data_IF_282175308253
#
_entry.id   IF_282175308253
#
_cell.length_a   1.000
_cell.length_b   1.000
_cell.length_c   1.000
_cell.angle_alpha   90.00
_cell.angle_beta   90.00
_cell.angle_gamma   90.00
#
_symmetry.space_group_name_H-M   'P 1'
#
loop_
_entity.id
_entity.type
_entity.pdbx_description
1 polymer ?
#
# COMPACT_ATOMS: atom_id res chain seq x y z
N UNK A 1 -23.20 7.31 -1.17
CA UNK A 1 -23.39 7.29 0.08
C UNK A 1 -21.87 7.42 1.23
N UNK A 2 -20.93 6.08 0.46
CA UNK A 2 -19.28 5.95 1.15
C UNK A 2 -18.70 7.67 1.38
N UNK A 3 -18.67 8.01 0.42
CA UNK A 3 -17.96 9.70 0.39
C UNK A 3 -18.43 10.06 1.14
N UNK A 4 -19.88 10.41 1.48
CA UNK A 4 -20.14 11.45 2.37
C UNK A 4 -20.29 11.29 3.68
N UNK A 5 -19.82 9.89 4.23
CA UNK A 5 -19.51 9.24 5.56
C UNK A 5 -17.78 9.13 6.08
N UNK A 6 -17.33 9.57 4.60
CA UNK A 6 -15.71 9.45 5.21
C UNK A 6 -15.71 10.92 4.92
N UNK A 7 -16.18 12.05 4.41
CA UNK A 7 -16.12 13.76 4.50
C UNK A 7 -16.77 13.43 6.44
N UNK A 8 -17.92 13.08 6.37
CA UNK A 8 -18.16 13.31 8.14
C UNK A 8 -17.15 12.89 9.19
N UNK A 9 -16.24 11.57 8.47
CA UNK A 9 -15.59 11.31 10.04
C UNK A 9 -14.39 12.33 9.58
N UNK A 10 -13.74 13.43 8.49
CA UNK A 10 -12.98 14.30 8.63
C UNK A 10 -13.79 15.32 9.49
N UNK A 11 -14.43 15.66 9.28
CA UNK A 11 -15.07 16.42 10.04
C UNK A 11 -15.18 16.64 11.41
N UNK A 12 -15.52 15.70 11.99
CA UNK A 12 -15.45 15.23 13.08
C UNK A 12 -13.98 14.85 13.62
N UNK A 13 -13.41 14.59 12.92
CA UNK A 13 -11.85 14.39 13.22
C UNK A 13 -10.84 15.85 13.57
N UNK A 14 -11.45 16.80 12.46
CA UNK A 14 -10.89 18.09 12.61
C UNK A 14 -11.74 18.85 13.90
N UNK A 15 -12.80 18.88 14.09
CA UNK A 15 -13.42 19.37 15.38
C UNK A 15 -12.79 19.21 16.62
N UNK A 16 -12.74 17.51 16.94
CA UNK A 16 -12.12 16.96 17.82
C UNK A 16 -10.59 17.66 18.12
N UNK A 17 -9.99 17.67 16.91
CA UNK A 17 -8.75 18.50 16.82
C UNK A 17 -8.46 20.01 17.57
N UNK A 18 -9.74 21.08 17.15
CA UNK A 18 -9.94 21.71 17.58
C UNK A 18 -9.70 21.91 18.59
N UNK A 19 -10.72 21.25 19.00
CA UNK A 19 -11.13 21.55 20.32
C UNK A 19 -10.17 20.98 21.72
N UNK A 20 -9.21 20.42 21.32
CA UNK A 20 -7.81 19.84 21.81
C UNK A 20 -7.16 20.94 22.09
N UNK A 21 -7.15 20.63 24.07
CA UNK A 21 -5.86 22.41 24.37
C UNK A 21 -4.62 21.70 23.83
N UNK A 22 -4.06 22.72 23.66
CA UNK A 22 -2.39 22.54 23.63
C UNK A 22 -2.07 21.50 24.64
N UNK A 23 -1.33 20.98 24.17
CA UNK A 23 -0.43 19.43 25.61
C UNK A 23 0.80 20.97 26.03
N UNK A 24 0.64 21.58 27.96
CA UNK A 24 1.54 21.64 28.00
C UNK A 24 2.07 21.37 29.04
N UNK A 25 1.60 20.13 29.53
CA UNK A 25 1.76 19.29 30.56
C UNK A 25 2.05 17.52 30.47
N UNK A 26 2.58 16.55 30.85
CA UNK A 26 2.67 15.44 30.34
C UNK A 26 1.46 14.93 30.81
N UNK A 27 0.47 15.14 31.60
CA UNK A 27 -0.96 14.71 31.19
C UNK A 27 -1.54 14.81 30.16
N UNK A 28 -1.59 16.31 30.16
CA UNK A 28 -1.74 16.75 28.39
C UNK A 28 -1.46 16.48 27.49
N UNK A 29 -0.23 15.76 27.10
CA UNK A 29 0.55 15.02 26.27
C UNK A 29 -0.10 13.76 26.67
N UNK A 30 -0.30 12.91 26.84
CA UNK A 30 -1.08 11.75 27.32
C UNK A 30 -2.43 11.73 26.25
N UNK A 31 -3.01 12.66 27.38
CA UNK A 31 -4.26 13.06 26.72
C UNK A 31 -4.55 12.86 25.52
N UNK A 32 -3.60 14.03 24.81
CA UNK A 32 -3.04 14.31 23.33
C UNK A 32 -2.70 12.93 22.65
N UNK A 33 -2.65 12.05 22.58
CA UNK A 33 -1.58 10.72 22.55
C UNK A 33 -2.85 10.49 21.81
N UNK A 34 -3.70 9.80 23.19
CA UNK A 34 -5.32 9.04 23.24
C UNK A 34 -5.81 9.86 22.19
N UNK A 35 -6.30 10.87 22.23
CA UNK A 35 -6.98 11.81 20.86
C UNK A 35 -6.66 11.11 19.90
N UNK A 36 -5.21 11.76 19.49
CA UNK A 36 -4.85 11.45 17.88
C UNK A 36 -4.84 9.63 17.60
N UNK A 37 -4.64 8.54 18.67
CA UNK A 37 -4.63 7.50 18.22
C UNK A 37 -6.21 7.25 18.18
N UNK A 38 -7.01 7.63 19.01
CA UNK A 38 -8.67 7.52 18.72
C UNK A 38 -8.89 7.67 17.06
N UNK A 39 -8.60 8.85 16.80
CA UNK A 39 -8.88 9.34 15.46
C UNK A 39 -7.96 8.45 14.58
N UNK A 40 -6.96 8.00 14.27
CA UNK A 40 -6.22 7.09 13.56
C UNK A 40 -6.87 5.84 13.60
N UNK A 41 -7.30 5.36 14.87
CA UNK A 41 -8.12 3.75 14.60
C UNK A 41 -9.60 4.06 14.21
N UNK A 42 -10.36 5.36 14.06
CA UNK A 42 -11.52 6.15 13.43
C UNK A 42 -11.38 5.81 11.93
N UNK A 43 -10.01 6.16 11.28
CA UNK A 43 -9.83 6.04 9.86
C UNK A 43 -8.68 5.07 9.16
N UNK A 44 -8.89 3.92 10.00
CA UNK A 44 -8.80 2.54 9.40
C UNK A 44 -9.47 2.23 8.36
N UNK A 45 -10.55 2.34 7.88
CA UNK A 45 -11.38 1.66 7.37
C UNK A 45 -11.50 2.61 5.62
N UNK A 46 -11.18 3.85 5.38
CA UNK A 46 -11.05 4.84 5.22
C UNK A 46 -11.19 4.22 3.46
N UNK A 47 -10.31 3.48 3.48
CA UNK A 47 -9.62 3.40 1.97
C UNK A 47 -10.68 2.12 1.85
N UNK A 48 -11.24 1.13 2.62
CA UNK A 48 -12.01 0.16 1.74
C UNK A 48 -13.57 1.03 1.69
N UNK A 49 -13.81 2.17 2.43
CA UNK A 49 -15.18 2.81 2.15
C UNK A 49 -14.87 3.94 1.11
N UNK A 50 -13.77 4.14 0.86
CA UNK A 50 -13.77 5.09 -0.24
C UNK A 50 -13.74 4.27 -1.43
N UNK A 51 -12.91 2.86 -1.38
CA UNK A 51 -13.21 2.34 -2.91
C UNK A 51 -14.99 1.65 -3.30
N UNK A 52 -15.53 1.46 -1.59
CA UNK A 52 -17.03 1.29 -2.03
C UNK A 52 -18.05 2.58 -2.94
N UNK A 53 -16.92 3.80 -2.34
CA UNK A 53 -17.83 4.88 -3.06
C UNK A 53 -17.44 5.23 -4.52
N UNK A 54 -16.09 4.81 -4.92
CA UNK A 54 -15.66 4.75 -6.60
C UNK A 54 -16.62 3.69 -6.95
N UNK A 55 -16.51 2.16 -6.47
CA UNK A 55 -17.64 1.55 -6.72
C UNK A 55 -18.99 1.80 -7.08
N UNK A 56 -19.46 2.91 -6.18
CA UNK A 56 -20.91 3.21 -6.30
C UNK A 56 -21.23 4.41 -7.77
N UNK A 57 -19.82 5.14 -7.60
CA UNK A 57 -19.87 6.12 -8.92
C UNK A 57 -19.73 5.21 -10.21
N UNK A 58 -19.25 4.14 -9.97
CA UNK A 58 -18.49 3.35 -11.72
C UNK A 58 -20.27 2.77 -11.98
N UNK A 59 -21.02 2.38 -10.89
CA UNK A 59 -22.30 2.12 -11.35
C UNK A 59 -23.36 2.83 -11.67
N UNK A 60 -22.83 3.78 -11.59
CA UNK A 60 -23.85 5.32 -11.54
C UNK A 60 -23.73 5.35 -13.06
N UNK A 61 -22.20 5.73 -13.65
CA UNK A 61 -21.63 6.44 -14.17
C UNK A 61 -21.70 5.36 -15.97
N UNK A 62 -21.66 4.23 -15.52
CA UNK A 62 -21.52 2.89 -16.36
C UNK A 62 -20.61 2.69 -16.89
N UNK A 63 -19.36 3.35 -17.17
CA UNK A 63 -18.18 3.55 -17.36
C UNK A 63 -16.82 2.89 -16.50
N UNK A 64 -15.93 2.50 -16.91
CA UNK A 64 -14.42 1.89 -16.24
C UNK A 64 -13.63 2.80 -16.56
N UNK A 65 -13.91 4.27 -17.03
CA UNK A 65 -13.11 5.76 -17.35
C UNK A 65 -13.56 6.36 -16.76
N UNK A 66 -12.88 6.22 -15.24
CA UNK A 66 -12.64 7.42 -14.28
C UNK A 66 -12.36 9.02 -14.98
N UNK A 67 -12.91 9.78 -14.45
CA UNK A 67 -13.06 11.25 -14.62
C UNK A 67 -11.33 11.73 -14.31
N UNK A 68 -10.30 12.48 -15.05
CA UNK A 68 -9.01 12.44 -14.60
C UNK A 68 -8.72 13.20 -13.32
N UNK A 69 -9.80 13.87 -12.99
CA UNK A 69 -10.30 15.15 -12.00
C UNK A 69 -10.48 14.21 -10.64
N UNK A 70 -11.50 13.37 -10.73
CA UNK A 70 -11.43 12.24 -9.60
C UNK A 70 -9.90 11.90 -9.26
N UNK A 71 -8.91 11.36 -10.57
CA UNK A 71 -8.52 10.35 -10.10
C UNK A 71 -7.05 11.34 -9.77
N UNK A 72 -7.13 12.27 -9.95
CA UNK A 72 -6.00 13.19 -9.39
C UNK A 72 -6.32 14.04 -7.82
N UNK A 73 -7.53 13.95 -7.88
CA UNK A 73 -8.28 14.31 -6.16
C UNK A 73 -8.07 12.89 -5.17
N UNK A 74 -8.16 11.72 -6.07
CA UNK A 74 -7.88 10.28 -5.24
C UNK A 74 -6.29 9.90 -4.63
N UNK A 75 -5.42 10.67 -5.86
CA UNK A 75 -3.73 10.87 -5.44
C UNK A 75 -3.69 11.16 -4.54
N UNK A 76 -3.89 12.85 -4.68
CA UNK A 76 -4.20 13.70 -3.58
C UNK A 76 -4.17 13.60 -2.11
N UNK A 77 -5.79 13.04 -1.92
CA UNK A 77 -5.91 12.26 -1.02
C UNK A 77 -5.60 11.07 -0.26
N UNK A 78 -5.00 10.57 -0.81
CA UNK A 78 -4.15 8.95 -0.25
C UNK A 78 -3.17 9.53 0.01
N UNK A 79 -2.66 10.70 -0.72
CA UNK A 79 -0.89 10.96 -0.40
C UNK A 79 -1.04 12.23 1.16
N UNK A 80 -2.01 12.57 1.11
CA UNK A 80 -2.48 13.45 2.08
C UNK A 80 -2.92 12.61 3.41
N UNK A 81 -3.76 11.40 3.07
CA UNK A 81 -3.98 10.66 3.87
C UNK A 81 -2.45 9.67 4.83
N UNK A 82 -2.10 9.47 3.96
CA UNK A 82 -0.38 8.58 4.23
C UNK A 82 0.52 9.79 5.31
N UNK A 83 0.21 10.84 4.69
CA UNK A 83 1.28 11.97 5.53
C UNK A 83 0.71 11.66 6.90
N UNK A 84 -0.54 12.44 7.15
CA UNK A 84 -1.40 12.47 8.32
C UNK A 84 -0.90 11.07 9.24
N UNK A 85 -1.60 9.90 8.62
CA UNK A 85 -0.95 8.59 9.24
C UNK A 85 0.48 8.59 9.51
N UNK A 86 1.65 8.73 8.99
CA UNK A 86 2.66 9.09 9.02
C UNK A 86 3.27 10.05 10.41
N UNK A 87 2.73 11.29 10.55
CA UNK A 87 2.44 12.10 11.72
C UNK A 87 2.15 11.72 13.28
N UNK A 88 0.83 11.07 12.94
CA UNK A 88 0.10 10.32 13.71
C UNK A 88 0.73 9.23 14.40
N UNK A 89 0.96 8.54 13.77
CA UNK A 89 1.76 7.00 13.91
C UNK A 89 3.24 7.35 14.22
N UNK A 90 4.23 8.40 14.02
CA UNK A 90 5.35 8.55 14.41
C UNK A 90 5.16 9.25 16.17
N UNK A 91 4.15 10.00 16.73
CA UNK A 91 3.81 10.31 17.51
C UNK A 91 3.37 8.98 18.50
N UNK A 92 2.57 8.87 17.95
CA UNK A 92 2.83 7.52 18.94
C UNK A 92 3.39 6.59 19.53
N UNK A 93 3.94 6.50 18.61
CA UNK A 93 5.44 5.36 18.55
C UNK A 93 6.18 5.53 19.24
N UNK A 94 6.83 7.12 19.79
CA UNK A 94 7.63 7.70 20.17
C UNK A 94 7.08 7.87 21.68
N UNK A 95 5.46 7.27 22.16
CA UNK A 95 5.39 7.40 23.11
C UNK A 95 5.23 5.88 23.71
N UNK A 96 5.45 5.08 23.18
CA UNK A 96 5.50 3.57 23.34
C UNK A 96 7.10 3.42 23.62
N UNK A 97 7.12 2.60 24.76
CA UNK A 97 8.40 1.58 25.01
C UNK A 97 9.50 1.75 23.58
N UNK A 98 10.28 2.35 24.08
CA UNK A 98 11.54 2.16 22.94
C UNK A 98 12.04 1.23 22.39
N UNK A 99 12.00 0.87 20.84
CA UNK A 99 12.42 0.09 20.43
C UNK A 99 14.20 -0.14 20.01
N UNK A 100 14.92 -0.64 20.26
CA UNK A 100 16.40 -0.50 19.87
C UNK A 100 16.13 -0.71 18.13
N UNK A 101 17.23 0.52 17.63
CA UNK A 101 16.80 0.61 16.06
C UNK A 101 15.66 1.24 15.32
N UNK A 102 14.99 2.05 16.43
CA UNK A 102 14.27 2.55 15.80
C UNK A 102 13.77 4.13 16.22
N UNK A 103 13.17 5.02 15.72
CA UNK A 103 12.77 6.29 16.01
C UNK A 103 11.41 6.23 15.63
N UNK A 104 10.60 6.09 16.79
CA UNK A 104 9.38 5.85 16.06
C UNK A 104 8.95 4.19 15.68
N UNK A 105 8.75 5.13 14.16
CA UNK A 105 7.87 4.23 13.04
C UNK A 105 8.86 3.84 12.02
N UNK A 106 10.42 4.83 12.11
CA UNK A 106 11.38 5.01 11.39
C UNK A 106 12.38 3.71 11.90
N UNK A 107 12.71 2.38 11.31
CA UNK A 107 14.03 1.66 11.54
C UNK A 107 15.14 2.12 11.15
N UNK A 108 16.36 1.76 11.12
CA UNK A 108 17.60 2.69 10.92
C UNK A 108 18.35 1.04 10.41
N UNK A 109 17.99 0.19 10.57
CA UNK A 109 18.59 -0.72 10.01
C UNK A 109 17.00 -1.46 9.42
N UNK A 110 16.33 -1.33 8.62
CA UNK A 110 15.48 -1.80 7.65
C UNK A 110 15.66 -2.71 7.03
N UNK A 111 15.33 -3.93 6.73
CA UNK A 111 16.41 -5.38 6.12
C UNK A 111 14.50 -5.36 4.83
N UNK A 112 15.02 -5.57 3.46
CA UNK A 112 14.44 -5.59 2.63
C UNK A 112 14.34 -7.10 2.20
N UNK A 113 15.13 -8.19 2.51
CA UNK A 113 15.00 -8.87 2.49
C UNK A 113 13.66 -9.93 3.87
N UNK A 114 13.86 -8.99 4.91
CA UNK A 114 12.99 -9.43 5.95
C UNK A 114 11.39 -9.12 5.61
N UNK A 115 11.13 -7.56 5.17
CA UNK A 115 10.54 -7.61 4.55
C UNK A 115 9.56 -8.39 3.57
N UNK A 116 10.46 -8.39 2.55
CA UNK A 116 9.95 -9.33 1.29
C UNK A 116 9.40 -10.65 1.77
N UNK A 117 9.68 -11.00 3.11
CA UNK A 117 9.45 -12.58 3.81
C UNK A 117 8.44 -12.24 4.16
N UNK A 118 8.33 -11.76 5.00
CA UNK A 118 6.71 -10.65 5.83
C UNK A 118 5.46 -10.92 4.90
N UNK A 119 5.72 -10.14 3.75
CA UNK A 119 5.43 -9.82 2.50
C UNK A 119 4.49 -10.78 1.74
N UNK A 120 5.90 -11.75 1.25
CA UNK A 120 5.60 -13.16 0.98
C UNK A 120 4.77 -13.75 1.53
N UNK A 121 4.82 -14.12 2.93
CA UNK A 121 4.05 -15.24 3.95
C UNK A 121 2.82 -14.54 4.14
N UNK A 122 1.96 -13.54 4.24
CA UNK A 122 1.02 -12.63 3.77
C UNK A 122 0.29 -13.11 2.51
N UNK A 123 0.95 -12.50 1.27
CA UNK A 123 0.46 -12.57 -0.10
C UNK A 123 0.16 -14.33 -0.28
N UNK A 124 0.87 -15.00 -0.16
CA UNK A 124 0.72 -16.73 -0.23
C UNK A 124 -0.47 -17.34 0.75
N UNK A 125 -0.54 -17.01 1.81
CA UNK A 125 -1.59 -17.10 2.75
C UNK A 125 -2.80 -16.83 2.17
N UNK A 126 -3.46 -15.67 1.43
CA UNK A 126 -4.51 -14.92 0.68
C UNK A 126 -4.31 -15.72 -0.32
N UNK A 127 -3.43 -16.35 -1.18
CA UNK A 127 -3.05 -17.01 -2.60
C UNK A 127 -3.63 -18.06 -2.29
N UNK A 128 -3.05 -19.20 -1.69
CA UNK A 128 -3.84 -20.25 -1.20
C UNK A 128 -4.90 -20.47 -0.52
N UNK A 129 -5.41 -19.24 0.04
CA UNK A 129 -6.69 -19.16 0.61
C UNK A 129 -7.75 -19.00 -0.70
N UNK A 130 -7.20 -18.14 -1.47
CA UNK A 130 -8.21 -18.45 -2.66
C UNK A 130 -8.35 -19.61 -4.06
N UNK A 131 -7.09 -20.05 -4.14
CA UNK A 131 -6.44 -20.45 -5.38
C UNK A 131 -6.11 -22.28 -5.08
N UNK A 132 -6.01 -22.49 -3.88
CA UNK A 132 -5.54 -23.24 -3.43
C UNK A 132 -3.68 -23.94 -3.42
N UNK A 133 -3.23 -23.23 -3.69
CA UNK A 133 -1.93 -23.13 -4.33
C UNK A 133 -1.13 -21.11 -4.21
N UNK A 134 0.58 -21.42 -4.36
CA UNK A 134 1.13 -20.10 -4.43
C UNK A 134 2.22 -20.53 -5.06
N UNK A 135 2.93 -19.64 -5.55
CA UNK A 135 4.53 -19.59 -6.27
C UNK A 135 5.22 -19.61 -5.12
N UNK A 136 6.74 -19.94 -5.02
CA UNK A 136 7.58 -19.51 -4.35
C UNK A 136 7.92 -18.33 -4.64
N UNK A 137 8.68 -17.49 -3.62
CA UNK A 137 9.17 -16.00 -3.93
C UNK A 137 10.67 -16.33 -3.29
N UNK A 138 11.93 -15.95 -4.65
CA UNK A 138 13.08 -15.98 -4.35
C UNK A 138 13.56 -14.76 -3.93
N UNK A 139 14.42 -14.43 -2.80
CA UNK A 139 14.81 -12.95 -3.11
C UNK A 139 16.68 -13.00 -3.18
N UNK A 140 17.14 -12.03 -4.30
CA UNK A 140 18.38 -12.45 -4.83
C UNK A 140 19.22 -10.63 -5.06
N UNK A 141 20.17 -11.04 -5.21
CA UNK A 141 21.05 -9.49 -5.00
C UNK A 141 21.51 -9.15 -3.87
N UNK A 142 21.86 -7.58 -3.45
CA UNK A 142 22.10 -7.34 -1.88
C UNK A 142 21.20 -7.97 -0.97
N UNK A 143 21.24 -9.38 -0.43
CA UNK A 143 19.88 -9.52 0.82
C UNK A 143 20.74 -9.28 1.94
N UNK A 144 22.03 -8.47 2.26
CA UNK A 144 22.37 -8.24 3.39
C UNK A 144 22.47 -7.26 3.67
N UNK A 145 21.59 -6.06 2.75
CA UNK A 145 21.25 -4.63 2.58
C UNK A 145 20.57 -4.41 3.96
N UNK A 146 20.83 -3.73 4.48
CA UNK A 146 19.57 -2.40 5.67
C UNK A 146 20.12 -1.21 5.65
N UNK A 147 19.07 -0.39 5.39
CA UNK A 147 19.15 0.92 5.27
C UNK A 147 18.01 1.56 5.86
N UNK A 148 17.91 3.18 6.43
CA UNK A 148 16.92 3.73 7.41
C UNK A 148 15.63 3.80 6.33
N UNK A 149 14.61 3.16 7.01
CA UNK A 149 13.40 3.44 6.61
C UNK A 149 12.33 3.02 7.18
N UNK A 150 11.21 2.81 6.48
CA UNK A 150 9.60 2.73 7.43
C UNK A 150 9.24 0.97 7.24
N UNK A 151 9.50 0.09 7.96
CA UNK A 151 9.26 -1.22 7.52
C UNK A 151 7.79 -1.54 6.93
N UNK A 152 6.83 -0.79 7.86
CA UNK A 152 5.42 -1.24 7.69
C UNK A 152 4.68 -0.39 5.89
N UNK A 153 5.58 0.54 5.30
CA UNK A 153 5.25 0.90 4.17
C UNK A 153 6.05 0.15 3.26
N UNK A 154 7.08 -0.24 3.30
CA UNK A 154 7.69 -1.24 2.62
C UNK A 154 7.03 -2.23 2.48
N UNK A 155 7.05 -3.27 3.71
CA UNK A 155 5.84 -4.53 3.77
C UNK A 155 4.77 -4.11 2.81
N UNK A 156 3.98 -2.79 3.02
CA UNK A 156 2.69 -2.91 2.20
C UNK A 156 2.84 -3.00 0.76
N UNK A 157 3.76 -1.94 0.35
CA UNK A 157 3.98 -1.90 -1.23
C UNK A 157 4.45 -3.22 -1.88
N UNK A 158 5.73 -3.91 -0.98
CA UNK A 158 5.87 -5.37 -1.34
C UNK A 158 4.43 -6.40 -1.34
N UNK A 159 3.72 -6.44 -0.25
CA UNK A 159 2.64 -7.29 0.04
C UNK A 159 1.78 -7.13 -1.62
N UNK A 160 1.09 -5.89 -1.81
CA UNK A 160 0.06 -5.79 -2.63
C UNK A 160 0.70 -6.28 -3.95
N UNK A 161 2.50 -6.01 -4.30
CA UNK A 161 3.20 -6.60 -5.47
C UNK A 161 3.18 -7.91 -5.83
N UNK A 162 3.40 -8.62 -4.65
CA UNK A 162 3.47 -9.98 -4.72
C UNK A 162 2.42 -10.64 -4.74
N UNK A 163 1.04 -9.96 -4.04
CA UNK A 163 -0.04 -10.34 -4.28
C UNK A 163 -0.56 -10.20 -6.21
N UNK A 164 -0.36 -9.09 -6.56
CA UNK A 164 -0.53 -9.62 -7.73
C UNK A 164 0.19 -10.31 -8.86
N UNK A 165 1.59 -10.21 -8.67
CA UNK A 165 2.39 -11.55 -9.22
C UNK A 165 2.00 -12.89 -8.87
N UNK A 166 1.95 -13.44 -7.58
CA UNK A 166 1.26 -14.59 -7.17
C UNK A 166 -0.44 -14.72 -8.23
N UNK A 167 -1.00 -13.49 -7.99
CA UNK A 167 -2.22 -14.18 -8.45
C UNK A 167 -2.27 -14.69 -10.56
N UNK A 168 -1.28 -13.51 -10.83
CA UNK A 168 -1.14 -13.62 -12.20
C UNK A 168 -0.47 -14.88 -12.43
N UNK A 169 0.69 -15.26 -11.90
CA UNK A 169 1.28 -16.65 -12.40
C UNK A 169 0.16 -17.76 -12.04
N UNK A 170 -0.69 -18.03 -10.96
CA UNK A 170 -1.37 -18.84 -10.78
C UNK A 170 -2.97 -19.08 -11.69
N UNK A 171 -3.56 -17.57 -12.15
CA UNK A 171 -4.21 -17.96 -13.33
C UNK A 171 -3.85 -18.46 -14.70
N UNK A 172 -2.44 -18.22 -14.83
CA UNK A 172 -1.94 -18.94 -16.23
C UNK A 172 -1.81 -20.04 -16.24
N UNK A 173 -1.26 -20.84 -15.19
CA UNK A 173 -1.12 -22.12 -14.94
C UNK A 173 -2.26 -23.05 -14.84
N UNK A 174 -3.84 -22.23 -14.01
CA UNK A 174 -5.19 -23.04 -13.89
C UNK A 174 -5.34 -23.72 -15.25
N UNK A 175 -5.38 -25.52 -14.60
CA UNK A 175 -5.48 -26.46 -14.96
C UNK A 175 -4.46 -26.75 -16.11
N UNK A 176 -3.03 -26.42 -15.70
CA UNK A 176 -2.35 -26.82 -16.29
C UNK A 176 -1.18 -27.79 -15.42
N UNK A 177 -1.08 -28.94 -15.90
CA UNK A 177 0.26 -29.89 -14.90
C UNK A 177 1.75 -29.39 -14.69
N UNK A 178 1.66 -27.71 -14.97
CA UNK A 178 2.97 -27.06 -15.44
C UNK A 178 3.18 -26.80 -13.65
N UNK A 179 4.72 -26.89 -13.25
CA UNK A 179 4.72 -25.88 -11.95
C UNK A 179 4.70 -24.68 -12.09
N UNK A 180 4.41 -24.07 -10.65
CA UNK A 180 4.10 -22.76 -10.66
C UNK A 180 5.51 -22.39 -10.77
N UNK A 181 6.23 -20.88 -11.86
CA UNK A 181 7.40 -20.11 -12.00
C UNK A 181 7.60 -19.54 -10.81
N UNK A 182 8.65 -19.28 -9.71
CA UNK A 182 8.89 -18.83 -8.94
C UNK A 182 9.11 -17.28 -8.96
N UNK A 183 8.51 -16.08 -8.31
CA UNK A 183 8.40 -15.03 -7.96
C UNK A 183 10.25 -14.71 -7.98
N UNK A 184 11.01 -13.56 -8.34
CA UNK A 184 11.68 -13.09 -8.32
C UNK A 184 12.05 -11.90 -7.78
N UNK A 185 12.47 -11.90 -6.64
CA UNK A 185 12.62 -10.65 -5.73
C UNK A 185 14.15 -10.12 -5.82
N UNK A 186 14.83 -9.41 -6.77
CA UNK A 186 15.92 -8.59 -6.83
C UNK A 186 16.15 -7.05 -6.12
N UNK A 187 16.82 -7.47 -4.65
CA UNK A 187 17.18 -6.16 -4.20
C UNK A 187 18.40 -5.78 -4.80
N UNK A 188 18.37 -4.26 -5.08
CA UNK A 188 19.94 -3.46 -5.21
C UNK A 188 19.80 -2.32 -4.27
N UNK A 189 21.12 -1.51 -4.25
CA UNK A 189 21.75 -0.52 -3.44
C UNK A 189 22.76 0.27 -4.82
N UNK A 190 21.84 1.20 -4.84
CA UNK A 190 22.44 2.29 -5.50
C UNK A 190 23.20 3.10 -4.64
N UNK A 191 24.03 4.15 -5.49
CA UNK A 191 24.77 5.38 -4.46
C UNK A 191 23.55 6.21 -4.10
N UNK A 192 22.13 6.52 -4.91
CA UNK A 192 21.44 7.43 -4.14
C UNK A 192 20.46 6.53 -3.87
N UNK A 193 19.34 5.89 -4.52
CA UNK A 193 18.68 4.85 -4.12
C UNK A 193 18.95 3.75 -3.94
N UNK A 194 18.10 2.89 -2.87
CA UNK A 194 17.45 1.18 -3.35
C UNK A 194 16.31 1.02 -4.31
N UNK A 195 16.57 -0.36 -4.72
CA UNK A 195 16.11 -0.67 -5.80
C UNK A 195 15.51 -2.18 -5.46
N UNK A 196 13.85 -2.31 -5.42
CA UNK A 196 13.66 -3.33 -5.01
C UNK A 196 12.59 -4.20 -6.44
N UNK A 197 13.64 -4.84 -7.43
CA UNK A 197 12.73 -5.54 -8.64
C UNK A 197 11.91 -6.62 -8.23
N UNK A 198 10.52 -6.99 -8.49
CA UNK A 198 9.55 -8.10 -8.73
C UNK A 198 9.45 -8.48 -9.89
N UNK A 199 9.47 -9.75 -9.83
CA UNK A 199 9.52 -10.46 -11.60
C UNK A 199 8.83 -11.66 -11.21
N UNK A 200 7.76 -11.71 -12.06
CA UNK A 200 6.73 -12.96 -12.51
C UNK A 200 7.05 -13.07 -13.62
N UNK A 201 6.37 -14.23 -14.14
CA UNK A 201 6.27 -15.33 -14.96
C UNK A 201 4.62 -15.29 -14.81
N UNK A 202 3.99 -14.24 -15.02
CA UNK A 202 2.39 -14.31 -15.16
C UNK A 202 1.79 -14.12 -16.67
N UNK A 203 2.28 -14.18 -17.52
CA UNK A 203 2.10 -13.83 -18.62
C UNK A 203 1.68 -12.28 -18.92
N UNK A 204 2.12 -11.55 -18.22
CA UNK A 204 2.43 -9.98 -18.54
C UNK A 204 1.02 -9.87 -19.03
N UNK A 205 1.25 -7.98 -18.87
CA UNK A 205 0.16 -7.56 -19.55
C UNK A 205 0.11 -6.08 -20.56
N UNK A 206 -0.98 -6.36 -21.43
CA UNK A 206 -0.71 -6.07 -23.19
C UNK A 206 -0.32 -4.41 -22.97
N UNK A 207 0.33 -3.93 -24.03
CA UNK A 207 0.64 -2.75 -23.49
C UNK A 207 -0.37 -1.62 -23.65
N UNK A 208 -1.86 -2.27 -23.96
CA UNK A 208 -2.77 -0.93 -24.20
C UNK A 208 -3.70 -0.62 -22.95
N UNK A 209 -3.03 -1.89 -21.71
CA UNK A 209 -3.62 -1.97 -20.39
C UNK A 209 -2.80 -1.12 -19.56
N UNK A 210 -1.01 -0.90 -19.97
CA UNK A 210 -0.54 -0.61 -18.97
C UNK A 210 -0.97 0.99 -17.99
N UNK A 211 -1.47 1.93 -19.24
CA UNK A 211 -1.86 2.98 -18.36
C UNK A 211 -3.16 3.14 -17.85
N UNK A 212 -3.60 1.79 -17.86
CA UNK A 212 -4.91 1.71 -16.88
C UNK A 212 -4.63 1.24 -15.48
N UNK A 213 -3.72 0.63 -15.47
CA UNK A 213 -2.78 0.09 -14.19
C UNK A 213 -3.15 0.83 -13.22
N UNK A 214 -3.19 2.52 -13.00
CA UNK A 214 -2.91 3.81 -12.28
C UNK A 214 -4.08 3.71 -12.19
N UNK A 215 -4.72 3.49 -12.83
CA UNK A 215 -6.70 4.15 -12.69
C UNK A 215 -7.21 3.13 -11.43
N UNK A 216 -7.88 4.18 -10.44
CA UNK A 216 -8.59 3.51 -9.19
C UNK A 216 -9.68 2.54 -9.77
N UNK A 217 -10.55 2.72 -10.70
CA UNK A 217 -11.50 1.92 -11.48
C UNK A 217 -10.90 0.34 -12.18
N UNK A 218 -9.50 0.59 -12.38
CA UNK A 218 -9.22 -0.74 -13.56
C UNK A 218 -8.86 -1.76 -12.05
N UNK A 219 -9.47 -3.25 -12.87
CA UNK A 219 -9.31 -4.14 -11.90
C UNK A 219 -9.65 -5.41 -13.07
N UNK A 220 -8.65 -6.54 -13.04
CA UNK A 220 -8.85 -7.63 -13.59
C UNK A 220 -9.55 -8.77 -12.87
N UNK A 221 -9.62 -8.26 -12.10
CA UNK A 221 -10.29 -9.07 -11.19
C UNK A 221 -11.95 -9.46 -11.14
N UNK A 222 -12.08 -10.65 -10.80
CA UNK A 222 -13.87 -10.82 -10.65
C UNK A 222 -14.16 -9.72 -9.12
N UNK A 223 -15.30 -9.30 -9.39
CA UNK A 223 -15.49 -8.85 -8.28
C UNK A 223 -15.56 -9.75 -7.23
N UNK A 224 -15.18 -9.57 -5.87
CA UNK A 224 -15.67 -10.63 -5.18
C UNK A 224 -16.69 -10.62 -4.97
N UNK A 225 -17.68 -11.93 -4.61
CA UNK A 225 -18.61 -12.18 -3.94
C UNK A 225 -18.78 -11.50 -2.86
N UNK A 226 -19.71 -11.27 -2.13
CA UNK A 226 -20.47 -10.29 -1.21
C UNK A 226 -19.88 -11.08 0.02
N UNK A 227 -18.86 -11.58 0.63
CA UNK A 227 -18.77 -12.18 1.44
C UNK A 227 -17.97 -11.30 2.38
N UNK A 228 -18.59 -11.12 3.36
CA UNK A 228 -18.25 -10.77 4.82
C UNK A 228 -16.72 -10.14 5.30
N UNK A 229 -16.41 -8.77 5.30
CA UNK A 229 -15.40 -8.38 5.39
C UNK A 229 -15.16 -8.96 7.28
N UNK A 230 -14.72 -9.96 7.32
CA UNK A 230 -13.97 -10.51 8.09
C UNK A 230 -12.44 -10.01 8.73
N UNK A 231 -12.86 -9.48 10.29
CA UNK A 231 -11.52 -9.29 11.17
C UNK A 231 -10.45 -9.34 10.69
N UNK A 232 -10.32 -8.27 9.95
CA UNK A 232 -8.33 -7.88 9.69
C UNK A 232 -8.12 -6.09 10.77
N UNK A 233 -7.83 -6.49 11.47
CA UNK A 233 -7.06 -5.41 12.69
C UNK A 233 -6.29 -4.17 12.46
N UNK A 234 -5.59 -4.76 11.29
CA UNK A 234 -5.10 -3.25 10.60
C UNK A 234 -5.40 -2.84 8.98
N UNK A 235 -4.79 -1.47 8.66
CA UNK A 235 -4.97 -0.97 7.54
C UNK A 235 -4.65 -1.48 6.60
N UNK A 236 -3.78 -2.82 6.18
CA UNK A 236 -2.49 -3.27 5.77
C UNK A 236 -3.49 -4.40 5.32
N UNK A 237 -4.54 -4.57 5.99
CA UNK A 237 -5.53 -6.28 5.71
C UNK A 237 -6.60 -6.20 5.45
N UNK A 238 -7.37 -5.03 4.97
CA UNK A 238 -8.47 -5.27 4.55
C UNK A 238 -8.72 -6.26 2.96
N UNK A 239 -8.82 -7.26 2.29
CA UNK A 239 -9.11 -7.79 1.62
C UNK A 239 -9.44 -6.16 0.24
N UNK A 240 -8.70 -5.29 -0.20
CA UNK A 240 -8.74 -4.51 -1.51
C UNK A 240 -8.52 -5.67 -2.47
N UNK A 241 -8.08 -6.56 -2.52
CA UNK A 241 -8.00 -7.73 -3.60
C UNK A 241 -8.82 -7.66 -4.53
N UNK A 242 -9.10 -7.16 -5.61
CA UNK A 242 -9.99 -7.23 -6.60
C UNK A 242 -10.73 -5.05 -7.09
N UNK A 243 -10.23 -4.29 -6.10
CA UNK A 243 -11.06 -3.35 -6.32
C UNK A 243 -9.67 -2.34 -6.88
N UNK A 244 -9.04 -2.87 -7.80
CA UNK A 244 -7.92 -1.80 -8.51
C UNK A 244 -7.29 -0.72 -8.00
N UNK A 245 -7.33 -1.23 -6.55
CA UNK A 245 -6.50 0.12 -5.65
C UNK A 245 -5.11 -0.15 -5.33
N UNK A 246 -4.59 -1.15 -5.03
CA UNK A 246 -3.56 -2.04 -4.58
C UNK A 246 -1.81 -1.19 -5.28
N UNK A 247 -2.00 -1.17 -6.65
CA UNK A 247 -0.92 -0.22 -7.24
C UNK A 247 -0.35 1.03 -7.17
N UNK A 248 -2.02 1.61 -7.49
CA UNK A 248 -1.80 3.12 -7.48
C UNK A 248 -1.19 3.98 -5.98
N UNK A 249 -1.57 2.89 -4.75
CA UNK A 249 -1.80 3.16 -4.01
C UNK A 249 0.24 2.89 -3.05
N UNK A 250 0.35 1.68 -3.59
CA UNK A 250 2.04 1.55 -3.40
C UNK A 250 2.49 2.54 -4.19
N UNK A 251 2.00 2.88 -5.37
CA UNK A 251 3.08 4.29 -6.15
C UNK A 251 3.04 5.36 -4.99
N UNK A 252 2.00 5.73 -4.52
CA UNK A 252 2.09 6.58 -3.49
C UNK A 252 2.72 6.91 -2.50
N UNK A 253 2.39 5.65 -1.82
CA UNK A 253 3.78 5.02 -0.44
C UNK A 253 5.11 5.31 -0.76
N UNK A 254 5.55 4.79 -2.32
CA UNK A 254 6.79 4.83 -2.80
C UNK A 254 6.93 6.37 -2.94
N UNK A 255 6.55 7.10 -3.69
CA UNK A 255 6.91 8.62 -3.55
C UNK A 255 6.57 9.71 -2.70
N UNK A 256 5.73 9.14 -1.43
CA UNK A 256 5.92 9.86 -0.26
C UNK A 256 7.39 10.22 0.14
N UNK A 257 8.21 9.34 -0.47
CA UNK A 257 9.43 9.87 -0.22
C UNK A 257 10.77 9.78 -1.11
N UNK A 258 9.86 10.06 -2.13
CA UNK A 258 10.75 10.75 -3.56
C UNK A 258 11.42 9.67 -3.91
N UNK A 259 10.58 8.09 -4.07
CA UNK A 259 11.03 6.79 -4.38
C UNK A 259 9.72 7.15 -6.03
N UNK A 260 9.67 5.94 -6.83
CA UNK A 260 8.57 5.88 -7.66
C UNK A 260 8.30 4.21 -7.92
N UNK A 261 7.59 4.23 -8.08
CA UNK A 261 7.15 2.47 -8.66
C UNK A 261 6.72 2.53 -10.39
N UNK A 262 7.33 2.24 -10.81
CA UNK A 262 7.60 1.74 -12.41
C UNK A 262 6.95 -0.02 -12.85
N UNK A 263 6.16 -0.26 -13.32
CA UNK A 263 5.88 -1.00 -14.17
C UNK A 263 6.11 -1.50 -15.76
N UNK A 264 6.92 -2.84 -15.70
CA UNK A 264 7.62 -3.14 -17.23
C UNK A 264 6.72 -4.64 -17.59
N UNK A 265 6.08 -4.52 -18.38
CA UNK A 265 5.66 -5.82 -18.66
C UNK A 265 5.34 -6.61 -20.35
N UNK A 266 5.18 -7.81 -19.91
CA UNK A 266 5.90 -8.15 -21.75
C UNK A 266 4.52 -9.40 -21.58
N UNK A 267 3.96 -9.00 -22.37
CA UNK A 267 2.28 -9.65 -22.96
C UNK A 267 3.02 -11.05 -23.72
N UNK A 268 2.76 -11.96 -22.95
CA UNK A 268 2.91 -13.81 -23.22
C UNK A 268 3.75 -14.21 -22.14
N UNK A 269 4.20 -12.96 -21.72
CA UNK A 269 5.67 -14.04 -20.88
C UNK A 269 5.69 -13.59 -19.07
N UNK A 270 5.53 -12.17 -18.78
CA UNK A 270 5.79 -11.99 -17.21
C UNK A 270 5.52 -10.52 -17.09
N UNK A 271 5.59 -9.71 -16.09
CA UNK A 271 6.00 -8.41 -15.41
C UNK A 271 6.71 -8.09 -14.67
N UNK A 272 7.24 -7.61 -14.71
CA UNK A 272 8.62 -6.76 -13.82
C UNK A 272 8.19 -5.56 -13.02
N UNK A 273 7.84 -5.33 -11.68
CA UNK A 273 7.55 -3.90 -10.82
C UNK A 273 9.13 -3.48 -10.82
N UNK A 274 9.64 -2.53 -10.84
CA UNK A 274 10.44 -1.63 -10.11
C UNK A 274 10.29 -0.55 -8.91
N UNK A 275 10.81 -0.97 -7.74
CA UNK A 275 10.33 -0.23 -6.77
C UNK A 275 11.41 0.54 -6.40
N UNK A 276 11.58 1.91 -6.54
CA UNK A 276 12.98 2.96 -6.01
C UNK A 276 12.25 3.47 -5.31
N UNK A 277 13.52 3.55 -4.12
CA UNK A 277 13.37 3.90 -2.74
C UNK A 277 14.46 4.76 -2.15
N UNK A 278 14.12 6.07 -2.02
CA UNK A 278 15.46 7.00 -1.36
C UNK A 278 15.60 6.67 0.16
N UNK A 279 16.83 6.62 0.35
CA UNK A 279 17.44 6.67 1.92
C UNK A 279 16.78 7.82 2.56
N UNK A 280 16.19 7.72 3.63
CA UNK A 280 15.74 8.81 4.36
C UNK A 280 16.18 9.72 4.94
N UNK A 281 17.65 9.52 5.25
CA UNK A 281 18.58 10.77 5.41
C UNK A 281 18.56 11.83 4.61
N UNK A 282 18.46 11.52 3.20
CA UNK A 282 18.23 12.78 2.37
C UNK A 282 16.58 12.67 1.55
N UNK A 283 15.85 12.23 2.12
CA UNK A 283 14.26 12.36 2.17
C UNK A 283 13.36 13.38 2.80
N UNK A 284 12.57 13.97 1.86
CA UNK A 284 11.71 14.77 1.86
C UNK A 284 10.24 14.29 1.51
N UNK A 285 9.28 14.88 2.71
CA UNK A 285 7.91 14.56 2.13
C UNK A 285 7.46 14.95 1.36
N UNK A 286 6.83 14.05 0.44
CA UNK A 286 5.95 14.92 -1.24
C UNK A 286 4.86 14.99 -0.83
N UNK A 287 4.25 16.21 -0.44
CA UNK A 287 2.78 15.77 -0.07
C UNK A 287 2.09 17.24 -0.80
N UNK A 288 1.36 16.90 -0.77
CA UNK A 288 0.40 18.19 -2.36
C UNK A 288 0.36 19.55 -1.39
N UNK A 289 0.37 20.13 -2.12
CA UNK A 289 0.13 21.74 -1.75
C UNK A 289 -0.95 22.29 -1.69
N UNK A 290 -2.03 21.89 -2.13
CA UNK A 290 -3.69 22.46 -1.87
C UNK A 290 -4.18 20.86 -1.81
N UNK A 291 -5.29 20.48 -0.97
CA UNK A 291 -6.13 19.62 -0.92
C UNK A 291 -7.58 20.19 -1.45
N UNK A 292 -7.65 21.36 -1.72
CA UNK A 292 -8.94 22.42 -2.52
C UNK A 292 -8.96 22.72 -3.87
#
# INVERSE_FOLDING_TARGET
PAVRYVRGMYIDSVRELVELKKPETQEGEIAFTQAIDRIKRRHNRVVSIMAQGILELKEALGTDDLDPRIQDFLDRFYMSRIGVRMLIGQHIALHSPPRPGFAGLISEHCSPKAEVRHAAEAARSLCVSRFGTAPEVGVFGNTELTFTYIPSHLEHMLFELLKNSMRAVVELREGTQEALPMIRVVVAEGQEDVTIKISDEGGGIPRSGISRIWTYLYTTARPPERERAGVYSSDFSAPLAGLGYGLPISRLYARYFGGDLQVLSMEGYGTDAYLHLKQLENASETIPRKLL
#
